data_IF_671932137476
#
_entry.id   IF_671932137476
#
_cell.length_a   1.000
_cell.length_b   1.000
_cell.length_c   1.000
_cell.angle_alpha   90.00
_cell.angle_beta   90.00
_cell.angle_gamma   90.00
#
_symmetry.space_group_name_H-M   'P 1'
#
loop_
_entity.id
_entity.type
_entity.pdbx_description
1 polymer ?
#
# COMPACT_ATOMS: atom_id res chain seq x y z
N UNK A 1 -5.84 -19.31 3.82
CA UNK A 1 -5.61 -19.38 2.20
C UNK A 1 -6.66 -18.21 1.72
N UNK A 2 -5.68 -17.42 1.68
CA UNK A 2 -6.83 -16.16 0.61
C UNK A 2 -7.66 -16.46 -0.16
N UNK A 3 -9.03 -16.06 -0.70
CA UNK A 3 -10.06 -16.74 -1.84
C UNK A 3 -9.65 -16.28 -2.83
N UNK A 4 -9.54 -16.48 -4.31
CA UNK A 4 -9.26 -16.31 -5.42
C UNK A 4 -9.85 -14.66 -5.41
N UNK A 5 -11.54 -14.27 -5.03
CA UNK A 5 -11.78 -13.31 -5.10
C UNK A 5 -11.01 -11.86 -3.77
N UNK A 6 -10.70 -12.67 -3.20
CA UNK A 6 -10.33 -11.46 -1.83
C UNK A 6 -8.94 -10.97 -2.38
N UNK A 7 -8.11 -12.20 -2.89
CA UNK A 7 -6.95 -11.45 -3.67
C UNK A 7 -6.88 -10.28 -4.88
N UNK A 8 -8.09 -10.51 -5.59
CA UNK A 8 -8.12 -9.62 -6.66
C UNK A 8 -8.95 -8.11 -5.84
N UNK A 9 -9.80 -8.09 -4.90
CA UNK A 9 -10.12 -7.38 -4.35
C UNK A 9 -8.51 -6.61 -3.48
N UNK A 10 -7.53 -7.03 -3.27
CA UNK A 10 -6.97 -6.55 -2.12
C UNK A 10 -5.84 -5.97 -3.22
N UNK A 11 -5.60 -6.68 -4.65
CA UNK A 11 -4.68 -6.00 -5.76
C UNK A 11 -5.45 -4.50 -6.28
N UNK A 12 -6.72 -4.68 -6.18
CA UNK A 12 -7.47 -3.55 -6.32
C UNK A 12 -7.42 -2.30 -6.23
N UNK A 13 -7.07 -2.90 -4.03
CA UNK A 13 -6.75 -1.72 -3.13
C UNK A 13 -5.49 -0.82 -3.58
N UNK A 14 -4.29 -1.73 -3.19
CA UNK A 14 -3.17 -1.53 -3.45
C UNK A 14 -2.92 -0.28 -4.76
N UNK A 15 -3.50 -0.86 -5.64
CA UNK A 15 -3.35 -0.12 -7.27
C UNK A 15 -3.99 1.20 -7.29
N UNK A 16 -5.36 1.11 -6.21
CA UNK A 16 -5.97 2.67 -5.54
C UNK A 16 -5.08 3.60 -4.94
N UNK A 17 -4.52 2.79 -3.69
CA UNK A 17 -4.09 3.51 -2.90
C UNK A 17 -2.70 4.18 -3.93
N UNK A 18 -1.74 3.61 -4.21
CA UNK A 18 -0.44 3.78 -5.19
C UNK A 18 -1.04 5.07 -6.36
N UNK A 19 -1.82 4.99 -6.94
CA UNK A 19 -2.33 6.04 -7.73
C UNK A 19 -2.82 7.31 -6.88
N UNK A 20 -3.67 7.27 -5.94
CA UNK A 20 -4.20 8.49 -4.66
C UNK A 20 -2.73 9.25 -4.45
N UNK A 21 -2.03 8.48 -3.69
CA UNK A 21 -0.76 8.61 -3.20
C UNK A 21 0.26 9.42 -4.57
N UNK A 22 0.40 9.04 -5.38
CA UNK A 22 0.89 9.31 -6.78
C UNK A 22 0.11 10.65 -7.64
N UNK A 23 -0.82 10.85 -6.97
CA UNK A 23 -1.85 12.21 -7.11
C UNK A 23 -1.35 13.18 -6.19
N UNK A 24 -0.63 13.43 -4.46
CA UNK A 24 0.12 14.20 -4.06
C UNK A 24 0.81 15.03 -4.90
N UNK A 25 1.30 16.29 -3.92
CA UNK A 25 2.72 17.01 -4.71
C UNK A 25 3.89 16.07 -4.18
N UNK A 26 5.22 16.66 -4.86
CA UNK A 26 6.22 15.97 -4.00
C UNK A 26 6.58 16.73 -2.60
N UNK A 27 6.11 17.69 -2.17
CA UNK A 27 6.10 18.41 -1.10
C UNK A 27 5.32 17.62 0.00
N UNK A 28 3.83 17.58 -0.14
CA UNK A 28 3.28 16.67 0.54
C UNK A 28 3.36 15.37 1.23
N UNK A 29 4.06 14.49 -0.01
CA UNK A 29 4.81 13.06 0.16
C UNK A 29 5.97 13.37 1.23
N UNK A 30 6.74 14.22 1.03
CA UNK A 30 8.06 14.89 1.81
C UNK A 30 7.60 15.36 3.01
N UNK A 31 6.65 15.92 3.13
CA UNK A 31 5.94 16.11 4.65
C UNK A 31 5.67 15.21 5.25
N UNK A 32 4.94 14.27 5.00
CA UNK A 32 4.80 12.56 5.55
C UNK A 32 5.89 11.78 5.47
N UNK A 33 7.44 12.51 5.15
CA UNK A 33 8.53 12.03 4.98
C UNK A 33 8.69 10.50 4.11
N UNK A 34 8.06 10.82 2.80
CA UNK A 34 7.62 9.81 1.52
C UNK A 34 7.93 10.39 0.66
N UNK A 35 8.90 9.54 -0.13
CA UNK A 35 9.67 10.25 -1.39
C UNK A 35 8.45 9.55 -2.48
N UNK A 36 8.34 9.89 -3.82
CA UNK A 36 7.49 9.34 -4.54
C UNK A 36 7.67 7.83 -5.49
N UNK A 37 9.31 7.76 -5.54
CA UNK A 37 9.36 6.70 -5.99
C UNK A 37 9.10 5.19 -4.81
N UNK A 38 8.65 5.67 -3.28
CA UNK A 38 9.10 4.85 -2.14
C UNK A 38 7.71 4.28 -2.22
N UNK A 39 6.58 5.06 -2.67
CA UNK A 39 5.41 5.03 -2.73
C UNK A 39 4.42 3.82 -3.00
N UNK A 40 5.07 2.84 -4.19
CA UNK A 40 4.83 1.17 -4.02
C UNK A 40 5.75 0.18 -3.22
N UNK A 41 6.33 0.63 -2.73
CA UNK A 41 7.16 -0.08 -1.79
C UNK A 41 6.27 -0.43 -0.47
N UNK A 42 6.18 1.21 -0.28
CA UNK A 42 5.40 1.53 1.35
C UNK A 42 4.32 0.71 1.68
N UNK A 43 3.35 1.29 0.27
CA UNK A 43 1.77 0.55 -0.12
C UNK A 43 2.16 -1.05 -0.19
N UNK A 44 2.98 -1.58 -0.13
CA UNK A 44 3.35 -3.25 -0.58
C UNK A 44 3.44 -3.97 1.03
N UNK A 45 4.46 -3.11 1.35
CA UNK A 45 5.34 -3.15 2.87
C UNK A 45 3.91 -3.12 4.02
N UNK A 46 3.37 -2.28 3.89
CA UNK A 46 1.68 -1.95 5.08
C UNK A 46 0.63 -3.02 4.32
N UNK A 47 0.41 -3.63 3.70
CA UNK A 47 -0.30 -4.89 2.96
C UNK A 47 0.43 -6.11 3.71
N UNK A 48 1.65 -6.51 3.58
CA UNK A 48 2.08 -7.04 4.20
C UNK A 48 2.77 -7.19 5.91
N UNK A 49 2.83 -6.29 6.38
CA UNK A 49 2.41 -6.35 7.73
C UNK A 49 1.22 -6.66 8.19
N UNK A 50 -0.30 -6.03 7.82
CA UNK A 50 -1.39 -6.24 7.92
C UNK A 50 -1.35 -7.33 8.18
N UNK A 51 -1.12 -8.63 6.82
CA UNK A 51 -1.09 -9.75 7.10
C UNK A 51 0.11 -10.46 7.86
N UNK A 52 1.09 -10.02 8.24
CA UNK A 52 1.39 -10.56 9.28
C UNK A 52 0.96 -10.04 11.05
N UNK A 53 0.59 -9.27 11.12
CA UNK A 53 -0.62 -8.84 12.54
C UNK A 53 -1.74 -9.79 12.28
N UNK A 54 -2.29 -10.24 11.47
CA UNK A 54 -3.40 -10.78 10.95
C UNK A 54 -2.81 -12.48 11.50
N UNK A 55 -1.91 -12.74 11.61
CA UNK A 55 -1.27 -14.29 11.73
C UNK A 55 0.03 -14.29 12.48
N UNK A 56 0.10 -13.29 13.60
CA UNK A 56 0.82 -13.16 14.51
C UNK A 56 0.49 -12.96 15.88
N UNK A 57 0.40 -14.48 16.73
CA UNK A 57 0.44 -14.62 17.73
C UNK A 57 0.14 -13.40 18.82
#
# INVERSE_FOLDING_TARGET
MLDAHERRAQRREIRKSIRELSQLDDHILKDMGMSRNSIESAVRERVEAERRGRYGW
#
